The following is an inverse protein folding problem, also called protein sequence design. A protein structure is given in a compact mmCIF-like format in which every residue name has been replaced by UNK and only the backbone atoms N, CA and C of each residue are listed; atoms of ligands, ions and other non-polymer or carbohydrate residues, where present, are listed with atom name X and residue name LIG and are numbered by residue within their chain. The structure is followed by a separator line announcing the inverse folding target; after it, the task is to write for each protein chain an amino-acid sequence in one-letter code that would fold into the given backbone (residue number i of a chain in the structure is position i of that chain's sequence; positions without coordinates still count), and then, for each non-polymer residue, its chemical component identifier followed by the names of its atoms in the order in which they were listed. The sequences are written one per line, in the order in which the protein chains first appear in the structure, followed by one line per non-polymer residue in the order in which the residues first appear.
data_IF_156927230267
#
_entry.id   IF_156927230267
#
_cell.length_a   1.000
_cell.length_b   1.000
_cell.length_c   1.000
_cell.angle_alpha   90.00
_cell.angle_beta   90.00
_cell.angle_gamma   90.00
#
_symmetry.space_group_name_H-M   'P 1'
#
loop_
_entity.id
_entity.type
_entity.pdbx_description
1 polymer ?
#
# COMPACT_ATOMS: atom_id res chain seq x y z
N UNK A 1 -47.19 -18.61 10.86
CA UNK A 1 -47.14 -19.45 10.08
C UNK A 1 -45.78 -20.45 10.72
N UNK A 2 -45.97 -21.53 10.95
CA UNK A 2 -44.91 -22.27 11.02
C UNK A 2 -44.57 -23.20 10.51
N UNK A 3 -43.94 -23.54 9.38
CA UNK A 3 -43.49 -24.26 8.25
C UNK A 3 -42.27 -25.38 8.85
N UNK A 4 -43.54 -26.42 8.42
CA UNK A 4 -42.57 -28.10 8.66
C UNK A 4 -41.20 -28.25 8.06
N UNK A 5 -40.70 -29.16 8.85
CA UNK A 5 -39.34 -29.58 8.71
C UNK A 5 -38.77 -29.89 7.15
N UNK A 6 -39.57 -30.84 6.39
CA UNK A 6 -39.38 -31.19 5.40
C UNK A 6 -38.90 -30.32 4.34
N UNK A 7 -39.04 -28.97 4.32
CA UNK A 7 -38.04 -27.91 3.68
C UNK A 7 -36.73 -27.18 4.39
N UNK A 8 -36.21 -27.45 5.39
CA UNK A 8 -35.30 -26.91 6.26
C UNK A 8 -33.82 -27.47 4.85
N UNK A 9 -33.09 -28.39 4.77
CA UNK A 9 -32.12 -28.94 4.24
C UNK A 9 -32.69 -27.94 2.44
N UNK A 10 -33.69 -27.72 1.75
CA UNK A 10 -33.63 -26.94 0.94
C UNK A 10 -33.40 -25.40 0.66
N UNK A 11 -34.24 -25.12 1.96
CA UNK A 11 -34.35 -23.56 2.57
C UNK A 11 -32.64 -22.99 2.40
N UNK A 12 -31.93 -23.58 3.45
CA UNK A 12 -30.80 -23.54 3.56
C UNK A 12 -29.48 -23.04 2.23
N UNK A 13 -30.06 -24.42 1.44
CA UNK A 13 -29.04 -24.77 0.14
C UNK A 13 -29.31 -23.47 -0.60
N UNK A 14 -30.51 -23.44 -0.55
CA UNK A 14 -31.60 -21.85 -1.22
C UNK A 14 -30.68 -20.55 -0.93
N UNK A 15 -30.69 -20.26 -0.10
CA UNK A 15 -30.36 -19.09 1.01
C UNK A 15 -28.48 -19.27 0.52
N UNK A 16 -27.58 -20.20 0.26
CA UNK A 16 -26.65 -20.53 0.22
C UNK A 16 -26.07 -20.20 -1.50
N UNK A 17 -27.36 -20.88 -1.90
CA UNK A 17 -26.99 -20.62 -3.87
C UNK A 17 -27.69 -19.07 -4.20
N UNK A 18 -28.27 -18.29 -3.26
CA UNK A 18 -28.38 -17.03 -3.35
C UNK A 18 -27.37 -16.10 -3.01
N UNK A 19 -26.64 -16.19 -1.88
CA UNK A 19 -25.55 -15.61 -1.44
C UNK A 19 -24.21 -15.59 -2.93
N UNK A 20 -24.14 -16.90 -3.28
CA UNK A 20 -23.48 -17.55 -4.36
C UNK A 20 -23.79 -16.49 -5.65
N UNK A 21 -24.75 -16.72 -5.76
CA UNK A 21 -25.61 -15.57 -7.21
C UNK A 21 -25.04 -14.06 -6.97
N UNK A 22 -25.39 -13.68 -5.51
CA UNK A 22 -25.09 -12.12 -5.56
C UNK A 22 -23.65 -11.85 -5.53
N UNK A 23 -22.59 -12.82 -4.91
CA UNK A 23 -21.24 -12.73 -5.11
C UNK A 23 -20.87 -12.36 -6.84
N UNK A 24 -21.31 -13.61 -7.51
CA UNK A 24 -20.92 -13.75 -9.27
C UNK A 24 -21.50 -12.70 -9.65
N UNK A 25 -22.71 -12.07 -9.08
CA UNK A 25 -23.54 -10.90 -9.83
C UNK A 25 -22.25 -9.56 -9.50
N UNK A 26 -21.93 -9.54 -7.98
CA UNK A 26 -21.04 -8.79 -7.60
C UNK A 26 -19.53 -8.08 -8.65
N UNK A 27 -19.50 -9.67 -8.54
CA UNK A 27 -18.00 -9.89 -9.37
C UNK A 27 -18.12 -9.61 -10.93
N UNK A 28 -19.50 -9.87 -11.71
CA UNK A 28 -19.34 -9.60 -13.09
C UNK A 28 -19.54 -7.52 -12.91
N UNK A 29 -20.05 -7.23 -11.96
CA UNK A 29 -20.19 -5.91 -12.00
C UNK A 29 -19.02 -5.04 -11.76
N UNK A 30 -18.11 -5.23 -10.84
CA UNK A 30 -16.94 -4.98 -10.61
C UNK A 30 -15.94 -5.28 -11.62
N UNK A 31 -15.93 -6.07 -12.79
CA UNK A 31 -15.24 -6.43 -13.88
C UNK A 31 -15.66 -5.62 -15.06
N UNK A 32 -17.10 -5.19 -15.07
CA UNK A 32 -17.52 -4.10 -16.09
C UNK A 32 -17.22 -3.02 -15.10
N UNK A 33 -17.57 -2.68 -14.27
CA UNK A 33 -16.42 -1.22 -13.38
C UNK A 33 -15.23 -0.76 -13.63
N UNK A 34 -14.63 -1.83 -13.76
CA UNK A 34 -12.98 -1.95 -14.12
C UNK A 34 -12.48 -1.69 -15.77
N UNK A 35 -13.30 -2.18 -16.33
CA UNK A 35 -13.18 -1.74 -17.77
C UNK A 35 -13.64 -0.29 -18.38
N UNK A 36 -14.98 -0.22 -17.44
CA UNK A 36 -15.43 1.81 -17.83
C UNK A 36 -14.06 2.80 -16.69
N UNK A 37 -13.51 1.81 -16.29
CA UNK A 37 -12.54 3.01 -15.57
C UNK A 37 -11.49 3.44 -16.35
N UNK A 38 -10.84 1.57 -16.92
CA UNK A 38 -10.18 1.69 -17.67
C UNK A 38 -10.25 3.23 -19.23
N UNK A 39 -11.18 3.09 -19.33
CA UNK A 39 -11.62 3.96 -20.62
C UNK A 39 -11.73 5.63 -20.61
N UNK A 40 -11.95 5.21 -18.78
CA UNK A 40 -11.88 7.00 -18.27
C UNK A 40 -10.25 6.79 -18.15
N UNK A 41 -9.47 6.64 -18.38
CA UNK A 41 -7.87 7.21 -18.34
C UNK A 41 -7.76 8.46 -19.04
N UNK A 42 -8.33 8.01 -20.45
CA UNK A 42 -8.26 8.59 -21.34
C UNK A 42 -9.22 9.98 -21.64
N UNK A 43 -10.13 10.08 -20.69
CA UNK A 43 -10.73 11.14 -20.90
C UNK A 43 -10.43 12.73 -20.32
N UNK A 44 -9.36 12.79 -19.74
CA UNK A 44 -8.57 13.90 -19.99
C UNK A 44 -8.05 14.18 -21.67
N UNK A 45 -8.34 15.19 -22.12
CA UNK A 45 -7.87 15.18 -23.46
C UNK A 45 -6.20 15.40 -23.20
N UNK A 46 -5.17 14.52 -24.04
CA UNK A 46 -4.25 14.56 -24.32
C UNK A 46 -3.62 13.32 -23.35
N UNK A 47 -4.31 12.85 -23.17
CA UNK A 47 -3.48 11.46 -22.09
C UNK A 47 -2.76 11.87 -21.09
N UNK A 48 -2.04 10.59 -20.21
CA UNK A 48 -1.32 10.79 -19.25
C UNK A 48 -0.03 12.06 -19.89
N UNK A 49 0.21 13.21 -19.20
CA UNK A 49 1.49 14.42 -19.50
C UNK A 49 2.54 13.63 -19.21
N UNK A 50 3.33 14.08 -20.52
CA UNK A 50 4.86 13.18 -20.78
C UNK A 50 5.98 14.90 -20.13
N UNK A 51 7.16 14.19 -19.42
CA UNK A 51 8.08 15.00 -18.92
C UNK A 51 8.30 15.66 -20.24
N UNK A 52 8.75 15.29 -21.49
CA UNK A 52 9.30 15.13 -22.56
C UNK A 52 8.31 16.70 -23.56
N UNK A 53 6.95 16.91 -22.99
CA UNK A 53 5.94 17.80 -23.54
C UNK A 53 6.40 19.46 -22.46
N UNK A 54 7.37 19.18 -21.32
CA UNK A 54 7.56 20.41 -20.56
C UNK A 54 9.05 21.36 -20.30
N UNK A 55 9.70 20.55 -21.29
CA UNK A 55 11.36 19.96 -21.30
C UNK A 55 11.01 21.46 -22.49
N UNK A 56 11.92 22.17 -22.00
CA UNK A 56 12.13 23.51 -23.30
C UNK A 56 13.46 23.33 -24.12
N UNK A 57 13.36 22.49 -25.36
CA UNK A 57 13.87 21.78 -26.34
C UNK A 57 14.93 22.54 -27.02
N UNK A 58 14.84 24.02 -26.45
CA UNK A 58 15.59 25.06 -27.28
C UNK A 58 16.41 25.29 -26.54
N UNK A 59 15.68 25.60 -25.18
CA UNK A 59 16.59 26.06 -24.06
C UNK A 59 17.78 24.74 -23.33
N UNK A 60 17.48 23.74 -23.66
CA UNK A 60 18.10 22.61 -23.46
C UNK A 60 19.10 22.14 -24.36
N UNK A 61 19.23 22.41 -25.68
CA UNK A 61 19.76 22.14 -26.66
C UNK A 61 20.99 23.52 -26.92
N UNK A 62 21.04 25.10 -26.19
CA UNK A 62 21.58 25.69 -26.09
C UNK A 62 22.72 25.95 -24.88
N UNK A 63 22.11 25.13 -23.70
CA UNK A 63 22.95 24.58 -23.05
C UNK A 63 23.88 23.80 -22.78
N UNK A 64 23.10 22.66 -23.63
CA UNK A 64 24.11 21.11 -24.31
C UNK A 64 25.67 22.13 -25.17
N UNK A 65 25.26 22.59 -26.07
CA UNK A 65 25.92 23.17 -27.01
C UNK A 65 26.76 24.09 -26.63
N UNK A 66 26.28 25.13 -25.21
CA UNK A 66 27.31 25.95 -24.31
C UNK A 66 28.17 24.60 -23.31
N UNK A 67 27.89 24.32 -22.48
CA UNK A 67 29.08 22.72 -22.02
C UNK A 67 29.71 21.99 -22.97
N UNK A 68 29.34 21.99 -24.53
CA UNK A 68 30.48 21.41 -25.34
C UNK A 68 31.48 22.22 -25.59
N UNK A 69 30.92 23.69 -25.77
CA UNK A 69 31.92 24.82 -25.99
C UNK A 69 33.11 24.99 -24.44
N UNK A 70 32.59 25.06 -23.63
CA UNK A 70 33.02 24.70 -22.20
C UNK A 70 34.30 23.94 -22.51
N UNK A 71 33.65 22.44 -22.73
CA UNK A 71 34.44 21.29 -22.37
C UNK A 71 35.44 21.24 -23.68
N UNK A 72 35.53 21.54 -25.08
CA UNK A 72 36.18 21.99 -26.13
C UNK A 72 37.21 23.46 -25.29
N UNK A 73 36.85 23.56 -24.64
CA UNK A 73 37.99 25.00 -23.89
C UNK A 73 38.85 24.23 -22.90
N UNK A 74 38.18 23.35 -22.25
CA UNK A 74 39.06 22.67 -21.26
C UNK A 74 39.92 21.95 -21.35
N UNK A 75 39.91 21.38 -22.43
CA UNK A 75 40.24 20.59 -22.84
C UNK A 75 41.65 21.00 -23.69
N UNK A 76 41.79 22.71 -24.40
CA UNK A 76 42.55 22.96 -25.14
C UNK A 76 43.01 23.58 -23.77
N UNK A 77 43.18 24.58 -22.52
CA UNK A 77 43.69 24.85 -21.40
C UNK A 77 44.80 23.81 -21.21
N UNK A 78 44.06 22.43 -20.89
CA UNK A 78 44.66 21.54 -20.36
C UNK A 78 46.30 20.87 -21.19
N UNK A 79 46.26 21.05 -22.37
CA UNK A 79 47.12 20.77 -23.20
C UNK A 79 48.16 22.15 -23.17
N UNK A 80 47.57 23.22 -22.40
CA UNK A 80 48.34 24.76 -22.67
C UNK A 80 49.25 24.40 -21.34
N UNK A 81 48.49 23.65 -20.44
CA UNK A 81 49.02 23.97 -18.95
C UNK A 81 50.04 22.43 -19.08
N UNK A 82 50.05 21.33 -19.81
CA UNK A 82 50.73 20.22 -19.69
C UNK A 82 52.01 20.58 -20.46
N UNK A 83 51.91 21.82 -21.71
CA UNK A 83 53.05 22.02 -21.94
C UNK A 83 53.90 23.21 -20.72
N UNK A 84 53.05 23.90 -20.57
CA UNK A 84 53.59 25.58 -19.66
C UNK A 84 54.54 24.63 -18.43
N UNK A 85 54.19 23.18 -17.85
CA UNK A 85 54.58 22.81 -16.98
C UNK A 85 55.40 21.63 -17.05
N UNK A 86 55.89 21.07 -18.45
CA UNK A 86 57.13 20.75 -19.46
C UNK A 86 57.85 21.71 -19.22
N UNK A 87 57.73 22.77 -19.81
CA UNK A 87 58.88 23.88 -20.08
C UNK A 87 59.14 24.07 -18.40
N UNK A 88 58.79 24.57 -17.48
CA UNK A 88 58.83 24.75 -16.33
C UNK A 88 59.89 23.80 -16.03
N UNK A 89 59.45 22.43 -15.63
CA UNK A 89 60.61 21.46 -15.88
C UNK A 89 61.74 21.19 -15.58
N UNK A 90 61.74 21.75 -17.25
CA UNK A 90 62.70 21.75 -17.87
C UNK A 90 63.81 23.07 -17.94
N UNK A 91 62.87 24.27 -17.17
CA UNK A 91 64.40 25.34 -16.87
C UNK A 91 64.07 25.43 -15.54
N UNK A 92 63.29 24.47 -14.68
CA UNK A 92 63.75 24.42 -13.14
C UNK A 92 65.68 23.68 -13.29
N UNK A 93 65.21 22.34 -13.96
CA UNK A 93 66.43 21.73 -14.46
C UNK A 93 67.43 22.11 -14.91
N UNK A 94 67.49 22.99 -15.70
CA UNK A 94 68.31 23.87 -16.40
C UNK A 94 69.08 24.84 -15.06
N UNK A 95 67.98 25.60 -14.55
CA UNK A 95 68.89 26.70 -13.62
C UNK A 95 69.46 25.65 -12.20
N UNK A 96 68.87 24.33 -11.91
CA UNK A 96 69.69 23.48 -10.47
C UNK A 96 70.75 22.81 -10.69
N UNK A 97 70.98 22.54 -12.67
CA UNK A 97 72.43 21.94 -12.75
C UNK A 97 72.96 23.16 -12.93
N UNK A 98 72.97 24.32 -13.77
CA UNK A 98 74.01 25.01 -13.50
C UNK A 98 74.05 25.81 -11.91
N UNK A 99 73.19 25.88 -11.16
CA UNK A 99 73.54 26.25 -9.82
C UNK A 99 74.43 25.72 -9.13
N UNK A 100 74.66 24.05 -9.32
CA UNK A 100 75.34 23.07 -8.59
C UNK A 100 76.74 22.90 -9.38
N UNK A 101 76.86 23.20 -10.65
CA UNK A 101 77.61 23.28 -11.09
C UNK A 101 78.56 24.27 -11.16
N UNK A 102 78.29 25.72 -10.54
CA UNK A 102 78.33 27.23 -10.22
C UNK A 102 79.19 26.54 -8.67
N UNK A 103 77.85 26.35 -7.95
CA UNK A 103 78.91 25.74 -6.71
C UNK A 103 80.15 24.91 -6.59
N UNK A 104 79.97 23.90 -7.44
CA UNK A 104 81.29 22.86 -7.26
C UNK A 104 82.63 23.86 -7.85
N UNK A 105 82.20 24.99 -8.85
CA UNK A 105 83.23 25.65 -9.34
C UNK A 105 83.88 26.48 -8.31
N UNK A 106 83.28 27.44 -7.58
CA UNK A 106 83.68 28.14 -6.24
C UNK A 106 83.91 26.90 -5.02
N UNK A 107 83.61 25.92 -5.29
CA UNK A 107 84.27 25.22 -3.81
C UNK A 107 85.87 24.41 -4.63
N UNK A 108 85.74 24.45 -5.52
CA UNK A 108 86.99 23.73 -6.37
C UNK A 108 87.98 25.00 -6.10
N UNK A 109 87.51 25.98 -6.29
CA UNK A 109 88.36 27.38 -6.34
C UNK A 109 88.83 27.88 -4.83
N UNK A 110 88.03 27.81 -4.11
CA UNK A 110 88.43 28.16 -2.90
C UNK A 110 89.44 27.54 -2.11
N UNK A 111 89.02 26.20 -2.54
CA UNK A 111 90.38 24.73 -2.12
C UNK A 111 91.55 24.81 -2.50
N UNK A 112 91.79 25.85 -4.11
CA UNK A 112 92.95 25.93 -4.59
C UNK A 112 93.65 27.50 -4.40
N UNK A 113 92.94 28.09 -3.71
CA UNK A 113 93.90 29.57 -3.34
C UNK A 113 93.79 30.78 -4.24
N UNK A 114 93.18 30.48 -6.05
CA UNK A 114 93.28 31.44 -6.93
C UNK A 114 92.04 32.56 -6.84
N UNK A 115 92.51 33.66 -5.95
CA UNK A 115 92.00 35.07 -5.48
C UNK A 115 91.59 35.89 -6.62
N UNK A 116 92.31 36.00 -7.98
CA UNK A 116 92.44 36.96 -8.58
C UNK A 116 91.91 37.12 -10.05
N UNK A 117 90.87 36.64 -10.36
CA UNK A 117 90.18 37.22 -11.38
C UNK A 117 88.44 37.23 -11.25
N UNK A 118 87.97 38.19 -11.07
CA UNK A 118 86.76 38.39 -10.79
C UNK A 118 86.01 38.44 -12.36
N UNK A 119 86.17 38.68 -13.39
CA UNK A 119 85.53 38.54 -14.53
C UNK A 119 84.50 37.11 -14.79
N UNK A 120 85.18 35.97 -14.77
CA UNK A 120 84.61 34.95 -14.89
C UNK A 120 83.57 34.29 -13.96
N UNK A 121 83.80 35.18 -12.69
CA UNK A 121 82.32 34.93 -11.94
C UNK A 121 81.17 36.05 -11.98
N UNK A 122 81.13 36.87 -12.64
CA UNK A 122 80.48 38.13 -13.36
C UNK A 122 79.42 37.08 -14.58
N UNK A 123 80.53 36.95 -15.40
CA UNK A 123 80.08 36.20 -16.43
C UNK A 123 78.91 34.56 -16.25
N UNK A 124 79.37 33.71 -15.09
CA UNK A 124 78.78 32.66 -14.57
C UNK A 124 77.18 33.09 -14.02
N UNK A 125 77.74 34.43 -13.02
CA UNK A 125 76.42 34.49 -12.55
C UNK A 125 75.32 35.53 -13.31
N UNK A 126 75.89 36.14 -14.33
CA UNK A 126 74.70 36.62 -15.09
C UNK A 126 73.94 35.28 -16.27
N UNK A 127 74.64 34.31 -16.35
CA UNK A 127 74.13 33.02 -16.70
C UNK A 127 72.74 32.64 -15.81
N UNK A 128 73.84 32.54 -14.59
CA UNK A 128 72.17 31.91 -13.25
C UNK A 128 71.00 32.89 -13.52
N UNK A 129 71.49 34.08 -13.65
CA UNK A 129 70.43 35.59 -13.79
C UNK A 129 69.30 34.99 -14.70
N UNK A 130 70.22 34.51 -15.77
CA UNK A 130 69.02 34.30 -17.49
C UNK A 130 68.56 33.17 -17.11
N UNK A 131 68.73 32.24 -16.28
CA UNK A 131 68.23 30.94 -15.94
C UNK A 131 67.23 31.24 -14.91
N UNK A 132 67.71 31.68 -14.06
CA UNK A 132 66.44 32.49 -12.93
C UNK A 132 65.54 33.37 -13.83
N UNK A 133 65.43 34.28 -14.63
CA UNK A 133 64.33 34.68 -15.69
C UNK A 133 63.78 34.08 -16.39
N UNK A 134 64.34 32.83 -16.97
CA UNK A 134 63.76 31.70 -18.19
C UNK A 134 62.45 30.93 -16.70
N UNK A 135 63.00 30.83 -15.26
CA UNK A 135 62.44 30.31 -14.73
C UNK A 135 61.26 31.03 -13.97
N UNK A 136 61.02 32.12 -13.98
CA UNK A 136 60.13 32.80 -13.56
C UNK A 136 59.21 33.70 -14.81
N UNK A 137 59.78 33.29 -16.04
CA UNK A 137 59.19 33.59 -17.23
C UNK A 137 57.94 32.03 -17.17
N UNK A 138 58.27 31.02 -17.18
CA UNK A 138 57.47 29.93 -16.73
C UNK A 138 56.26 30.14 -15.82
N UNK A 139 57.12 30.51 -14.46
CA UNK A 139 55.76 30.32 -13.48
C UNK A 139 54.61 31.39 -13.70
N UNK A 140 55.04 32.75 -14.07
CA UNK A 140 54.26 33.23 -14.60
C UNK A 140 53.38 33.09 -15.50
N UNK A 141 53.59 32.16 -16.93
CA UNK A 141 52.82 32.05 -17.47
C UNK A 141 51.95 30.52 -16.96
N UNK A 142 52.69 29.69 -16.03
CA UNK A 142 51.63 28.66 -14.92
C UNK A 142 50.47 29.57 -14.49
N UNK A 143 50.97 30.31 -13.53
CA UNK A 143 50.03 30.90 -12.79
C UNK A 143 48.95 31.98 -13.57
N UNK A 144 48.95 32.61 -14.94
CA UNK A 144 47.86 32.91 -15.87
C UNK A 144 47.32 31.65 -16.62
N UNK A 145 47.72 30.62 -17.04
CA UNK A 145 47.37 29.89 -16.74
C UNK A 145 45.92 28.93 -15.81
N UNK A 146 46.48 29.30 -14.29
CA UNK A 146 45.62 28.80 -13.56
C UNK A 146 44.84 30.21 -13.25
N UNK A 147 44.53 31.30 -13.38
CA UNK A 147 43.56 32.27 -13.50
C UNK A 147 42.52 31.77 -14.70
N UNK A 148 42.83 31.18 -15.73
CA UNK A 148 42.42 30.77 -16.73
C UNK A 148 41.06 29.87 -16.60
N UNK A 149 42.31 29.27 -15.86
CA UNK A 149 41.07 27.58 -15.25
C UNK A 149 40.22 27.86 -14.11
N UNK A 150 40.59 28.84 -13.26
CA UNK A 150 39.82 29.31 -12.51
C UNK A 150 38.13 29.60 -13.12
N UNK A 151 38.39 31.03 -13.81
CA UNK A 151 37.24 31.72 -14.53
C UNK A 151 36.94 30.50 -15.29
N UNK A 152 37.38 29.55 -15.94
CA UNK A 152 36.47 28.38 -16.76
C UNK A 152 35.70 27.75 -16.14
N UNK A 153 36.10 27.10 -14.75
CA UNK A 153 35.70 26.50 -13.64
C UNK A 153 34.13 27.56 -13.07
N UNK A 154 34.49 28.61 -12.88
CA UNK A 154 33.73 29.55 -12.66
C UNK A 154 32.37 29.58 -13.73
N UNK A 155 32.47 29.58 -14.53
CA UNK A 155 31.56 29.73 -15.90
C UNK A 155 31.11 28.36 -15.89
N UNK A 156 31.11 26.56 -16.02
CA UNK A 156 31.34 25.71 -15.67
C UNK A 156 30.24 25.07 -14.43
N UNK A 157 30.43 26.05 -13.56
CA UNK A 157 29.47 25.91 -12.30
C UNK A 157 28.64 27.05 -12.71
N UNK A 158 28.34 27.66 -12.81
CA UNK A 158 27.45 28.76 -13.25
C UNK A 158 26.34 28.05 -14.38
N UNK A 159 26.98 27.55 -15.27
CA UNK A 159 25.82 26.54 -16.33
C UNK A 159 25.28 25.47 -16.05
N UNK A 160 26.26 25.11 -14.55
CA UNK A 160 25.31 23.26 -14.19
C UNK A 160 24.35 24.29 -13.45
N UNK A 161 24.54 25.46 -12.49
CA UNK A 161 23.59 25.91 -11.69
C UNK A 161 22.41 26.80 -13.15
N UNK A 162 22.39 26.09 -13.67
CA UNK A 162 21.19 26.85 -14.85
C UNK A 162 20.43 25.86 -15.82
N UNK A 163 21.62 24.87 -15.78
CA UNK A 163 20.88 23.40 -16.28
C UNK A 163 20.30 22.63 -14.82
N UNK A 164 20.35 22.74 -14.19
CA UNK A 164 19.74 22.73 -12.66
C UNK A 164 18.34 23.40 -12.73
N UNK A 165 18.24 24.51 -12.77
CA UNK A 165 17.22 25.76 -12.78
C UNK A 165 16.08 25.14 -13.77
N UNK A 166 16.52 24.96 -15.06
CA UNK A 166 15.83 24.72 -16.39
C UNK A 166 15.70 23.51 -15.72
N UNK A 167 16.03 22.44 -15.64
CA UNK A 167 15.70 20.86 -15.31
C UNK A 167 14.29 20.65 -13.76
N UNK A 168 14.62 21.71 -12.62
CA UNK A 168 13.77 22.40 -11.37
C UNK A 168 12.67 23.11 -12.23
N UNK A 169 12.45 24.11 -13.30
CA UNK A 169 11.64 24.60 -13.67
C UNK A 169 10.40 23.67 -14.93
N UNK A 170 11.22 22.72 -15.32
CA UNK A 170 10.51 21.56 -16.15
C UNK A 170 9.71 20.58 -15.81
N UNK A 171 10.62 20.27 -14.33
CA UNK A 171 9.60 19.08 -13.72
C UNK A 171 8.74 19.77 -12.48
N UNK A 172 8.90 21.08 -11.95
CA UNK A 172 7.82 21.75 -11.57
C UNK A 172 6.12 21.93 -12.38
N UNK A 173 6.55 22.35 -13.66
CA UNK A 173 5.52 21.75 -14.62
C UNK A 173 4.99 20.96 -15.08
N UNK A 174 5.61 19.99 -15.30
CA UNK A 174 5.32 18.48 -15.11
C UNK A 174 4.89 17.99 -13.89
N UNK A 175 5.43 18.10 -12.96
CA UNK A 175 4.04 17.55 -11.89
C UNK A 175 3.06 18.39 -11.11
N UNK A 176 3.11 19.88 -12.04
CA UNK A 176 1.77 20.55 -11.43
C UNK A 176 0.36 20.18 -12.77
N UNK A 177 1.28 20.14 -13.89
CA UNK A 177 0.39 18.86 -14.87
C UNK A 177 -0.56 17.56 -14.49
N UNK A 178 0.68 16.80 -13.26
CA UNK A 178 0.30 15.37 -13.37
C UNK A 178 -0.42 15.56 -12.19
N UNK A 179 -0.30 16.54 -11.65
CA UNK A 179 -1.15 16.69 -9.95
C UNK A 179 -3.12 17.06 -10.89
N UNK A 180 -2.71 18.11 -12.05
CA UNK A 180 -4.20 18.77 -12.61
C UNK A 180 -5.18 17.13 -13.13
N UNK A 181 -4.04 16.60 -13.53
CA UNK A 181 -4.43 15.31 -14.66
C UNK A 181 -4.83 14.12 -13.30
N UNK A 182 -4.16 13.91 -12.42
CA UNK A 182 -4.70 12.89 -11.21
C UNK A 182 -5.98 13.77 -10.78
N UNK A 183 -6.37 14.86 -10.54
CA UNK A 183 -7.57 15.26 -9.98
C UNK A 183 -8.44 15.13 -10.67
N UNK A 184 -8.44 15.06 -11.96
CA UNK A 184 -9.00 15.46 -13.10
C UNK A 184 -9.75 13.78 -13.39
N UNK A 185 -9.12 13.03 -13.83
CA UNK A 185 -9.45 11.63 -13.75
C UNK A 185 -9.93 11.21 -12.00
N UNK A 186 -9.07 11.94 -11.05
CA UNK A 186 -10.13 11.54 -9.41
C UNK A 186 -11.34 12.07 -9.40
N UNK A 187 -11.28 12.81 -10.38
CA UNK A 187 -12.87 13.63 -9.94
C UNK A 187 -14.19 12.73 -11.07
N UNK A 188 -13.51 12.60 -12.61
CA UNK A 188 -14.32 11.57 -13.08
C UNK A 188 -14.76 10.20 -12.05
N UNK A 189 -13.48 9.98 -11.64
CA UNK A 189 -13.70 8.19 -11.12
C UNK A 189 -15.01 8.88 -9.76
N UNK A 190 -14.70 9.91 -9.11
CA UNK A 190 -16.08 9.87 -8.08
C UNK A 190 -16.84 10.21 -8.76
N UNK A 191 -17.25 11.41 -9.58
CA UNK A 191 -18.84 11.58 -10.19
C UNK A 191 -19.35 9.87 -10.90
N UNK A 192 -18.80 9.57 -11.10
CA UNK A 192 -19.00 8.23 -11.32
C UNK A 192 -19.12 6.95 -10.25
N UNK A 193 -18.58 6.85 -9.08
CA UNK A 193 -18.91 5.65 -8.22
C UNK A 193 -19.62 6.62 -6.83
N UNK A 194 -19.69 8.04 -6.96
CA UNK A 194 -20.51 8.71 -6.15
C UNK A 194 -22.21 7.93 -6.25
N UNK A 195 -22.67 7.86 -6.98
CA UNK A 195 -24.09 7.77 -7.39
C UNK A 195 -24.46 6.37 -7.29
N UNK A 196 -23.16 5.43 -7.51
CA UNK A 196 -23.27 3.91 -7.21
C UNK A 196 -23.24 3.67 -5.94
N UNK A 197 -23.03 4.72 -5.00
CA UNK A 197 -22.36 4.14 -3.64
C UNK A 197 -24.45 5.03 -3.37
N UNK A 198 -24.38 6.02 -3.58
CA UNK A 198 -25.55 6.68 -3.21
C UNK A 198 -27.03 5.71 -3.64
N UNK A 199 -26.88 5.03 -4.81
CA UNK A 199 -27.76 4.14 -5.09
C UNK A 199 -28.00 2.82 -4.05
N UNK A 200 -26.93 2.33 -3.73
CA UNK A 200 -26.29 1.32 -3.24
C UNK A 200 -27.05 1.45 -1.94
N UNK A 201 -26.75 2.61 -1.00
CA UNK A 201 -26.82 2.49 -0.25
C UNK A 201 -28.50 3.37 -0.01
N UNK A 202 -29.56 3.48 -0.52
CA UNK A 202 -30.44 3.41 -1.02
C UNK A 202 -31.47 2.32 -1.50
N UNK A 203 -30.99 1.36 -2.10
CA UNK A 203 -30.82 0.43 -2.14
C UNK A 203 -31.15 -0.64 -0.54
N UNK A 204 -29.95 -0.18 0.03
CA UNK A 204 -30.28 -1.34 1.28
C UNK A 204 -31.30 -1.14 2.56
N UNK A 205 -31.35 0.88 2.40
CA UNK A 205 -32.03 1.08 2.89
C UNK A 205 -33.61 0.85 2.84
N UNK A 206 -34.11 0.63 1.52
CA UNK A 206 -35.61 0.54 1.05
C UNK A 206 -36.05 -0.74 0.71
N UNK A 207 -35.08 -1.56 0.26
CA UNK A 207 -35.69 -3.21 -0.03
C UNK A 207 -34.51 -4.17 0.70
N UNK A 208 -34.18 -4.35 1.54
CA UNK A 208 -33.62 -5.02 2.59
C UNK A 208 -34.07 -6.23 2.53
N UNK A 209 -35.96 -6.44 2.68
CA UNK A 209 -36.42 -7.02 3.12
C UNK A 209 -37.13 -7.75 1.82
N UNK A 210 -36.87 -7.13 0.79
CA UNK A 210 -37.94 -7.91 -0.29
C UNK A 210 -37.82 -9.07 -0.91
N UNK A 211 -37.89 -9.52 -1.85
CA UNK A 211 -37.81 -11.04 -2.20
C UNK A 211 -36.45 -11.30 -3.06
N UNK A 212 -36.28 -10.00 -3.83
CA UNK A 212 -34.82 -9.88 -4.36
C UNK A 212 -33.51 -9.28 -3.45
N UNK A 213 -33.71 -9.83 -2.01
CA UNK A 213 -32.69 -9.48 -1.55
C UNK A 213 -31.29 -9.55 -1.86
N UNK A 214 -31.28 -11.24 -2.90
CA UNK A 214 -29.47 -11.14 -3.21
C UNK A 214 -28.94 -10.23 -4.04
N UNK A 215 -29.27 -9.75 -4.92
CA UNK A 215 -29.03 -8.58 -5.81
C UNK A 215 -28.57 -7.41 -4.86
N UNK A 216 -29.86 -6.79 -3.88
CA UNK A 216 -29.60 -6.06 -3.27
C UNK A 216 -28.46 -5.91 -2.56
N UNK A 217 -27.94 -6.70 -1.75
CA UNK A 217 -26.41 -7.31 -0.90
C UNK A 217 -25.37 -7.61 -2.20
N UNK A 218 -25.70 -7.87 -3.52
CA UNK A 218 -24.59 -8.04 -4.47
C UNK A 218 -24.17 -6.63 -5.28
N UNK A 219 -25.37 -5.87 -4.88
CA UNK A 219 -25.10 -4.58 -5.65
C UNK A 219 -24.63 -3.75 -4.33
N UNK A 220 -24.66 -3.76 -3.16
CA UNK A 220 -24.02 -3.18 -2.30
C UNK A 220 -22.47 -3.81 -2.03
N UNK A 221 -21.97 -5.03 -2.17
CA UNK A 221 -20.79 -5.78 -2.29
C UNK A 221 -19.98 -5.01 -3.15
N UNK A 222 -20.70 -4.43 -4.58
CA UNK A 222 -20.28 -4.32 -5.55
C UNK A 222 -19.76 -2.60 -5.17
N UNK A 223 -20.72 -1.92 -4.49
CA UNK A 223 -20.57 -0.70 -4.38
C UNK A 223 -19.52 -0.25 -3.59
N UNK A 224 -19.01 -1.15 -2.29
CA UNK A 224 -17.87 -1.07 -1.21
C UNK A 224 -17.24 -1.78 -2.45
N UNK A 225 -16.59 -2.07 -2.70
CA UNK A 225 -15.49 -3.08 -3.69
C UNK A 225 -15.33 -1.73 -4.77
N UNK A 226 -15.84 -0.98 -4.96
CA UNK A 226 -15.66 0.11 -6.41
C UNK A 226 -15.14 0.98 -5.15
N UNK A 227 -15.79 1.39 -4.18
CA UNK A 227 -14.90 2.59 -3.14
C UNK A 227 -14.10 2.29 -2.49
N UNK A 228 -13.49 0.73 -2.56
CA UNK A 228 -12.45 0.12 -1.63
C UNK A 228 -10.95 0.12 -2.67
N UNK A 229 -11.58 -0.45 -3.53
CA UNK A 229 -10.70 -1.13 -4.73
C UNK A 229 -10.56 -0.34 -6.04
N UNK A 230 -11.42 0.82 -6.26
CA UNK A 230 -11.60 1.61 -7.66
C UNK A 230 -11.12 3.11 -7.80
N UNK A 231 -11.75 3.62 -6.38
CA UNK A 231 -12.11 4.67 -5.74
C UNK A 231 -10.56 5.20 -5.53
N UNK A 232 -10.89 4.68 -4.02
CA UNK A 232 -9.07 4.81 -2.94
C UNK A 232 -8.01 4.83 -3.02
N UNK A 233 -7.48 3.41 -4.16
CA UNK A 233 -6.47 3.15 -4.60
C UNK A 233 -5.82 4.87 -5.58
N UNK A 234 -6.75 5.49 -5.87
CA UNK A 234 -5.98 6.47 -6.91
C UNK A 234 -6.07 7.84 -6.53
N UNK A 235 -6.70 7.95 -5.01
CA UNK A 235 -6.18 9.74 -4.32
C UNK A 235 -5.19 10.00 -3.83
N UNK A 236 -4.96 10.64 -4.40
CA UNK A 236 -3.50 11.41 -4.43
C UNK A 236 -2.49 11.24 -3.37
N UNK A 237 -3.19 11.94 -2.36
CA UNK A 237 -2.32 11.55 -1.16
C UNK A 237 -3.33 10.83 0.35
N UNK A 238 -4.31 10.93 -0.13
CA UNK A 238 -5.47 10.60 1.42
C UNK A 238 -5.71 9.31 0.79
N UNK A 239 -6.12 8.81 0.10
CA UNK A 239 -6.39 6.93 -0.31
C UNK A 239 -6.08 6.41 1.02
N UNK A 240 -4.92 5.98 1.33
CA UNK A 240 -4.53 4.95 2.46
C UNK A 240 -5.68 5.51 3.77
N UNK A 241 -5.61 6.74 4.14
CA UNK A 241 -6.29 6.98 5.34
C UNK A 241 -7.92 6.74 5.28
N UNK A 242 -8.25 7.24 4.06
CA UNK A 242 -9.75 6.96 4.18
C UNK A 242 -10.08 5.42 3.95
N UNK A 243 -9.36 4.77 3.53
CA UNK A 243 -9.58 3.30 3.37
C UNK A 243 -9.73 2.67 4.59
N UNK A 244 -8.57 3.09 5.76
CA UNK A 244 -8.38 2.06 6.65
C UNK A 244 -9.80 3.00 7.81
N UNK A 245 -9.82 4.43 7.68
CA UNK A 245 -10.70 5.10 8.45
C UNK A 245 -12.48 4.50 8.49
N UNK A 246 -13.05 4.38 7.23
CA UNK A 246 -14.06 3.81 6.37
C UNK A 246 -13.70 2.14 7.00
N UNK A 247 -12.88 1.18 6.70
CA UNK A 247 -12.69 0.08 7.13
C UNK A 247 -13.01 0.07 8.78
N UNK A 248 -12.06 0.53 9.90
CA UNK A 248 -12.81 0.81 10.79
C UNK A 248 -13.89 0.86 11.80
N UNK A 249 -14.69 2.26 10.73
CA UNK A 249 -15.85 2.35 11.25
C UNK A 249 -16.69 1.43 11.11
N UNK A 250 -16.59 0.57 9.70
CA UNK A 250 -17.60 -0.43 9.37
C UNK A 250 -17.57 -1.80 10.15
N UNK A 251 -16.09 -2.13 10.43
CA UNK A 251 -15.60 -2.97 11.41
C UNK A 251 -16.51 -2.98 13.12
N UNK A 252 -16.39 -1.50 13.65
CA UNK A 252 -16.96 -1.03 14.51
C UNK A 252 -18.60 -1.28 14.96
N UNK A 253 -18.82 -0.88 13.62
CA UNK A 253 -20.37 -0.76 13.44
C UNK A 253 -20.91 -2.77 13.16
N UNK A 254 -20.16 -3.41 12.54
CA UNK A 254 -20.58 -4.68 12.32
C UNK A 254 -20.28 -4.91 13.51
N UNK A 255 -19.29 -4.84 14.54
CA UNK A 255 -18.83 -5.38 16.07
C UNK A 255 -19.93 -5.11 16.76
N UNK A 256 -20.45 -3.92 16.74
CA UNK A 256 -22.01 -3.44 17.99
C UNK A 256 -23.35 -3.96 17.25
N UNK A 257 -23.22 -4.28 15.88
CA UNK A 257 -24.65 -4.85 15.77
C UNK A 257 -24.60 -6.82 15.83
N UNK A 258 -23.21 -6.73 15.76
CA UNK A 258 -23.08 -8.47 16.29
C UNK A 258 -23.08 -8.85 17.45
N UNK A 259 -22.56 -8.10 18.47
CA UNK A 259 -22.93 -8.28 20.23
C UNK A 259 -24.10 -7.98 20.40
N UNK A 260 -24.59 -7.05 19.69
CA UNK A 260 -26.22 -6.54 20.24
C UNK A 260 -27.06 -7.87 20.13
N UNK A 261 -26.90 -8.16 18.58
CA UNK A 261 -27.45 -9.48 18.01
C UNK A 261 -27.47 -10.73 19.30
N UNK A 262 -26.35 -10.81 19.48
CA UNK A 262 -26.04 -12.00 20.54
C UNK A 262 -26.38 -11.63 22.10
N UNK A 263 -26.43 -10.64 22.03
CA UNK A 263 -26.86 -10.13 23.68
C UNK A 263 -28.64 -10.13 23.68
N UNK A 264 -28.92 -10.05 22.91
CA UNK A 264 -30.85 -10.17 21.98
C UNK A 264 -31.14 -11.25 22.30
N UNK A 265 -30.16 -11.95 21.71
CA UNK A 265 -30.39 -13.89 21.57
C UNK A 265 -30.13 -14.42 23.32
N UNK A 266 -29.36 -14.18 23.95
CA UNK A 266 -29.16 -14.85 25.16
C UNK A 266 -30.15 -14.49 26.14
N UNK A 267 -30.58 -12.88 26.18
CA UNK A 267 -31.82 -12.75 27.06
C UNK A 267 -33.01 -13.33 26.55
N UNK A 268 -33.64 -13.59 25.42
CA UNK A 268 -34.19 -14.58 24.71
C UNK A 268 -34.45 -15.89 25.82
N UNK A 269 -33.34 -16.34 25.41
CA UNK A 269 -32.44 -17.61 25.92
C UNK A 269 -32.52 -17.68 27.75
N UNK A 270 -32.74 -16.48 28.05
CA UNK A 270 -32.48 -16.09 29.65
C UNK A 270 -33.80 -16.84 30.40
N UNK A 271 -35.44 -15.61 29.73
CA UNK A 271 -36.55 -15.54 29.81
C UNK A 271 -37.19 -17.04 29.66
N UNK A 272 -36.41 -17.83 28.40
CA UNK A 272 -37.01 -19.31 28.30
C UNK A 272 -36.80 -20.25 29.41
N UNK A 273 -35.83 -19.68 30.23
CA UNK A 273 -35.07 -20.62 31.15
C UNK A 273 -35.97 -20.48 32.12
N UNK A 274 -36.93 -19.52 32.43
CA UNK A 274 -37.02 -18.64 34.12
C UNK A 274 -38.93 -19.39 33.75
N UNK A 275 -39.44 -20.14 32.58
CA UNK A 275 -40.38 -20.53 32.90
C UNK A 275 -40.91 -21.91 33.70
N UNK A 276 -41.74 -22.12 33.42
CA UNK A 276 -41.88 -23.72 34.17
C UNK A 276 -41.53 -24.89 33.17
N UNK A 277 -41.15 -25.69 33.83
CA UNK A 277 -40.76 -26.97 33.25
C UNK A 277 -41.82 -27.04 32.07
N UNK A 278 -43.23 -27.35 32.04
CA UNK A 278 -44.34 -28.04 31.81
C UNK A 278 -44.43 -27.01 30.08
N UNK A 279 -44.56 -25.82 30.69
CA UNK A 279 -44.82 -24.29 29.35
C UNK A 279 -43.80 -24.89 28.81
N UNK A 280 -42.24 -25.07 29.29
CA UNK A 280 -41.49 -25.22 28.38
C UNK A 280 -41.28 -26.58 27.40
N UNK A 281 -41.73 -27.49 28.08
CA UNK A 281 -41.83 -28.84 27.32
C UNK A 281 -42.79 -28.74 26.04
N UNK A 282 -44.15 -28.02 26.43
CA UNK A 282 -45.17 -27.72 25.38
C UNK A 282 -44.62 -26.69 24.64
N UNK A 283 -43.94 -25.72 24.62
CA UNK A 283 -42.77 -24.72 23.58
C UNK A 283 -42.41 -25.92 22.68
N UNK A 284 -42.16 -26.47 22.49
CA UNK A 284 -40.65 -27.34 22.04
C UNK A 284 -41.24 -28.15 21.21
N UNK A 285 -41.28 -27.32 19.43
CA UNK A 285 -40.75 -27.71 18.44
C UNK A 285 -40.71 -29.22 18.24
N UNK A 286 -41.59 -29.92 17.79
CA UNK A 286 -41.15 -31.66 17.18
C UNK A 286 -39.87 -31.26 16.93
N UNK A 287 -39.67 -30.69 15.50
CA UNK A 287 -38.15 -30.37 14.93
C UNK A 287 -37.30 -30.02 15.41
N UNK A 288 -37.05 -29.19 16.46
CA UNK A 288 -35.90 -28.94 17.40
C UNK A 288 -36.07 -30.29 18.34
N UNK A 289 -36.99 -31.46 19.08
CA UNK A 289 -36.24 -32.28 19.54
C UNK A 289 -35.56 -32.98 18.83
N UNK A 290 -36.29 -33.59 17.34
CA UNK A 290 -35.14 -34.58 16.30
C UNK A 290 -33.69 -34.04 16.69
N UNK A 291 -33.46 -32.43 15.96
CA UNK A 291 -32.43 -31.97 16.08
C UNK A 291 -31.80 -32.21 17.07
N UNK A 292 -32.24 -32.09 17.94
CA UNK A 292 -31.50 -32.17 19.32
C UNK A 292 -31.30 -33.35 20.08
N UNK A 293 -31.94 -34.58 19.65
CA UNK A 293 -32.11 -35.69 19.89
C UNK A 293 -30.97 -36.38 18.52
N UNK A 294 -30.51 -35.98 17.55
CA UNK A 294 -29.79 -36.54 16.71
C UNK A 294 -28.01 -35.95 17.19
N UNK A 295 -27.95 -34.61 17.88
CA UNK A 295 -26.62 -34.04 18.47
C UNK A 295 -26.86 -34.42 20.08
N UNK A 296 -27.32 -35.18 20.52
CA UNK A 296 -27.16 -35.76 22.30
C UNK A 296 -27.67 -34.65 22.78
N UNK A 297 -28.30 -33.44 22.50
CA UNK A 297 -28.39 -32.24 23.34
C UNK A 297 -29.80 -31.84 23.44
N UNK A 298 -29.93 -31.65 24.83
CA UNK A 298 -31.34 -30.86 25.53
C UNK A 298 -32.24 -30.30 24.90
N UNK A 299 -33.09 -30.17 24.09
CA UNK A 299 -34.12 -29.53 23.41
C UNK A 299 -34.51 -28.21 24.13
N UNK A 300 -34.33 -28.08 25.31
CA UNK A 300 -35.03 -26.63 26.35
C UNK A 300 -33.10 -26.25 26.49
N UNK A 301 -32.40 -26.57 26.77
CA UNK A 301 -30.71 -25.87 27.51
C UNK A 301 -30.12 -25.94 26.03
N UNK A 302 -29.47 -26.74 25.18
CA UNK A 302 -28.73 -27.04 24.25
C UNK A 302 -27.55 -27.04 24.74
N UNK A 303 -27.91 -28.12 26.19
CA UNK A 303 -26.41 -28.88 26.65
C UNK A 303 -26.50 -30.50 26.39
N UNK A 304 -25.66 -30.57 26.05
CA UNK A 304 -25.32 -32.15 26.18
C UNK A 304 -25.90 -33.04 27.20
N UNK A 305 -26.77 -33.62 26.79
CA UNK A 305 -27.46 -35.14 28.35
C UNK A 305 -26.57 -36.01 28.35
N UNK A 306 -25.67 -36.17 27.24
CA UNK A 306 -24.65 -37.48 27.28
C UNK A 306 -24.04 -37.51 29.03
N UNK A 307 -23.43 -36.37 29.70
CA UNK A 307 -22.60 -36.06 30.76
C UNK A 307 -23.81 -37.13 32.01
N UNK A 308 -24.67 -37.41 31.78
CA UNK A 308 -25.76 -37.91 32.78
C UNK A 308 -25.86 -39.41 32.81
N UNK A 309 -25.03 -39.63 31.75
CA UNK A 309 -24.77 -41.63 31.52
C UNK A 309 -25.98 -41.77 30.61
N UNK A 310 -26.01 -42.63 29.69
CA UNK A 310 -27.20 -43.73 29.11
C UNK A 310 -28.49 -43.96 29.82
N UNK A 311 -28.49 -43.64 31.14
CA UNK A 311 -29.62 -43.90 31.25
C UNK A 311 -30.65 -42.84 32.27
N UNK A 312 -30.17 -41.76 31.52
CA UNK A 312 -30.75 -40.33 32.23
C UNK A 312 -31.78 -40.17 31.65
N UNK A 313 -33.14 -39.84 32.40
CA UNK A 313 -34.41 -39.70 32.22
C UNK A 313 -34.74 -38.23 31.70
N UNK A 314 -34.25 -37.86 32.62
CA UNK A 314 -33.98 -35.96 32.96
C UNK A 314 -33.16 -35.32 32.55
N UNK A 315 -33.07 -34.30 31.74
CA UNK A 315 -31.43 -33.61 31.54
C UNK A 315 -31.11 -32.89 32.70
N UNK A 316 -30.09 -32.89 33.39
CA UNK A 316 -28.80 -32.44 34.56
C UNK A 316 -28.72 -31.44 34.79
N UNK A 317 -29.08 -30.68 33.56
CA UNK A 317 -29.18 -28.82 33.44
C UNK A 317 -30.69 -28.13 33.56
N UNK A 318 -31.59 -28.69 33.43
CA UNK A 318 -32.61 -28.47 33.13
C UNK A 318 -34.00 -28.23 33.53
N UNK A 319 -33.50 -30.06 33.87
CA UNK A 319 -35.02 -30.76 34.66
C UNK A 319 -36.26 -31.34 34.25
N UNK A 320 -35.46 -31.06 32.41
CA UNK A 320 -36.57 -31.46 31.56
C UNK A 320 -36.69 -33.07 31.66
N UNK A 321 -37.76 -33.84 30.94
CA UNK A 321 -38.24 -34.99 30.80
C UNK A 321 -37.88 -35.06 29.77
N UNK A 322 -36.81 -36.06 29.30
CA UNK A 322 -35.97 -36.19 27.87
C UNK A 322 -36.45 -37.69 27.06
N UNK A 323 -37.07 -38.83 28.25
CA UNK A 323 -37.20 -39.81 27.91
C UNK A 323 -38.11 -40.33 29.02
N UNK A 324 -39.25 -41.52 27.97
CA UNK A 324 -40.14 -42.02 29.27
C UNK A 324 -40.42 -43.21 28.44
N UNK A 325 -40.59 -44.41 29.68
CA UNK A 325 -40.61 -46.10 29.23
C UNK A 325 -41.67 -46.19 28.87
N UNK A 326 -42.11 -46.61 27.24
CA UNK A 326 -43.67 -47.06 26.36
C UNK A 326 -43.99 -47.88 27.82
N UNK A 327 -45.30 -48.68 27.44
CA UNK A 327 -46.14 -49.66 28.17
C UNK A 327 -45.35 -51.38 27.36
N UNK A 328 -44.61 -50.80 26.11
CA UNK A 328 -44.11 -52.03 25.39
C UNK A 328 -42.82 -52.58 26.71
N UNK A 329 -41.86 -51.37 27.43
CA UNK A 329 -40.88 -51.21 28.54
C UNK A 329 -39.75 -50.94 27.70
N UNK A 330 -39.87 -50.37 25.96
CA UNK A 330 -38.81 -50.04 25.54
C UNK A 330 -38.96 -48.34 25.52
N UNK A 331 -37.40 -47.55 25.98
CA UNK A 331 -37.47 -46.06 26.28
C UNK A 331 -37.42 -45.15 25.24
N UNK A 332 -38.23 -44.65 25.09
CA UNK A 332 -38.35 -43.79 23.98
C UNK A 332 -38.13 -42.40 24.32
N UNK A 333 -37.90 -41.69 23.01
CA UNK A 333 -38.28 -40.10 23.61
C UNK A 333 -39.36 -39.24 23.85
N UNK A 334 -39.36 -38.52 24.71
CA UNK A 334 -40.90 -37.85 25.29
C UNK A 334 -41.62 -36.99 24.42
N UNK A 335 -40.55 -36.55 23.24
CA UNK A 335 -40.82 -35.52 22.10
C UNK A 335 -41.40 -36.37 21.16
N UNK A 336 -40.96 -37.50 20.57
CA UNK A 336 -41.74 -38.28 19.55
C UNK A 336 -43.09 -38.80 19.45
N UNK A 337 -44.02 -38.44 18.75
CA UNK A 337 -45.13 -38.95 18.70
C UNK A 337 -45.31 -40.13 19.11
N UNK A 338 -44.60 -41.29 18.40
CA UNK A 338 -44.92 -43.07 18.05
C UNK A 338 -43.99 -43.61 18.91
N UNK A 339 -43.73 -44.67 19.82
CA UNK A 339 -42.91 -45.43 19.90
C UNK A 339 -42.07 -45.88 19.16
N UNK A 340 -40.96 -46.01 18.99
CA UNK A 340 -39.90 -46.48 18.62
C UNK A 340 -39.80 -48.01 18.18
N UNK A 341 -40.24 -48.81 19.21
CA UNK A 341 -40.82 -50.09 19.37
C UNK A 341 -41.64 -51.15 18.90
N UNK A 342 -42.91 -50.14 19.97
CA UNK A 342 -44.23 -50.84 19.13
C UNK A 342 -45.29 -49.74 18.58
N UNK A 343 -44.51 -48.56 18.25
CA UNK A 343 -45.65 -48.19 17.45
C UNK A 343 -46.14 -46.94 18.01
N UNK A 344 -46.85 -47.18 19.24
CA UNK A 344 -48.11 -47.32 19.76
C UNK A 344 -47.80 -45.19 20.26
N UNK A 345 -48.99 -44.68 19.98
CA UNK A 345 -48.98 -43.44 20.67
C UNK A 345 -47.97 -42.78 22.04
N UNK A 346 -47.21 -41.59 21.96
CA UNK A 346 -46.43 -41.54 23.25
C UNK A 346 -47.31 -40.62 23.75
N UNK A 347 -47.97 -40.77 25.07
CA UNK A 347 -48.55 -39.67 25.95
C UNK A 347 -47.15 -38.92 26.11
N UNK A 348 -47.65 -37.57 26.00
CA UNK A 348 -47.19 -36.45 26.60
C UNK A 348 -47.65 -36.20 27.45
N UNK A 349 -47.05 -36.21 28.90
CA UNK A 349 -47.90 -35.94 30.28
C UNK A 349 -48.13 -34.01 30.35
N UNK A 350 -49.56 -34.18 30.10
CA UNK A 350 -50.09 -32.58 29.94
C UNK A 350 -50.42 -32.38 31.53
N UNK A 351 -50.00 -31.35 32.02
CA UNK A 351 -49.90 -30.41 33.47
C UNK A 351 -51.37 -31.04 34.31
N UNK A 352 -51.68 -31.27 35.49
CA UNK A 352 -52.90 -31.71 35.85
C UNK A 352 -53.39 -30.07 35.67
N UNK A 353 -54.32 -30.03 35.02
CA UNK A 353 -55.11 -28.39 35.73
C UNK A 353 -54.84 -27.59 36.76
N UNK A 354 -54.18 -26.33 36.65
CA UNK A 354 -54.42 -26.05 37.78
C UNK A 354 -55.52 -25.40 38.42
N UNK A 355 -56.30 -25.77 39.50
CA UNK A 355 -57.18 -25.83 40.43
C UNK A 355 -56.85 -24.11 41.56
#
# INVERSE_FOLDING_TARGET
MKTSQAFSRPERWLRLASWALAIVFALFLNMLGSLVIRDLMFAPRGGPPEAAQFADTARDAALRDERRALEGERASLSTRQDAANAGATRARRDYDNAREAFRNWVATRTATGDSSRNPELLARTQELDKLQAALSGWQKQQDTLADQASALEQRSSALETRAEQAGGEADQRYQAALRRYSLAVFGWRLAFTLPVLLLAVWLFLRYRRARYWPFVHGFGLFALSAFFVELVPYLPDFGGYVRVAVGIALTIFAGIYMLRAFQRYVERKREEMQRSQDERAQSIGYEKAIASFQKKMCPSCDKPWSLGGEQSTFCIHCGLKLFQSCACGTRNFAFFPFCSGCGGAVQREEPPAAS
#
